data_IF_331659075015
#
_entry.id   IF_331659075015
#
_cell.length_a   1.000
_cell.length_b   1.000
_cell.length_c   1.000
_cell.angle_alpha   90.00
_cell.angle_beta   90.00
_cell.angle_gamma   90.00
#
_symmetry.space_group_name_H-M   'P 1'
#
loop_
_entity.id
_entity.type
_entity.pdbx_description
1 polymer ?
#
# COMPACT_ATOMS: atom_id res chain seq x y z
N UNK A 1 9.30 35.63 16.24
CA UNK A 1 9.02 34.87 15.97
C UNK A 1 8.66 33.85 17.08
N UNK A 2 7.03 34.10 16.87
CA UNK A 2 6.40 33.47 17.95
C UNK A 2 6.69 31.82 18.74
N UNK A 3 7.03 32.07 20.16
CA UNK A 3 7.52 31.08 20.33
C UNK A 3 6.77 29.51 20.66
N UNK A 4 4.93 30.08 20.11
CA UNK A 4 4.02 29.36 20.44
C UNK A 4 4.13 28.35 19.24
N UNK A 5 4.10 29.31 17.85
CA UNK A 5 4.22 28.43 16.65
C UNK A 5 5.26 27.51 16.02
N UNK A 6 6.83 27.72 16.81
CA UNK A 6 7.62 27.05 16.93
C UNK A 6 7.47 26.16 17.31
N UNK A 7 7.16 25.78 18.94
CA UNK A 7 6.74 24.80 19.32
C UNK A 7 5.50 23.81 18.91
N UNK A 8 4.36 24.50 18.52
CA UNK A 8 3.43 23.88 17.47
C UNK A 8 3.96 23.01 16.32
N UNK A 9 4.74 23.80 15.54
CA UNK A 9 5.46 23.03 14.32
C UNK A 9 6.34 21.78 14.81
N UNK A 10 7.02 22.05 15.33
CA UNK A 10 7.78 20.57 16.36
C UNK A 10 7.03 19.53 17.04
N UNK A 11 5.51 19.60 17.80
CA UNK A 11 4.67 18.82 17.80
C UNK A 11 4.08 18.45 16.25
N UNK A 12 3.61 18.80 15.54
CA UNK A 12 3.07 18.41 14.14
C UNK A 12 4.11 17.80 13.61
N UNK A 13 5.78 18.45 13.11
CA UNK A 13 6.86 17.44 12.62
C UNK A 13 6.98 16.17 13.16
N UNK A 14 6.84 16.17 14.53
CA UNK A 14 7.56 14.66 15.61
C UNK A 14 6.21 13.90 15.16
N UNK A 15 4.68 14.46 15.19
CA UNK A 15 3.69 13.39 14.87
C UNK A 15 3.20 12.65 13.57
N UNK A 16 3.68 13.72 12.31
CA UNK A 16 3.68 13.77 10.93
C UNK A 16 4.71 12.08 11.37
N UNK A 17 6.19 12.83 11.33
CA UNK A 17 7.21 11.93 11.48
C UNK A 17 7.46 10.09 11.83
N UNK A 18 6.42 10.51 13.18
CA UNK A 18 6.21 8.85 13.81
C UNK A 18 5.03 8.15 13.35
N UNK A 19 3.84 9.02 12.63
CA UNK A 19 2.94 8.52 11.55
C UNK A 19 3.44 8.00 10.39
N UNK A 20 4.49 8.87 9.55
CA UNK A 20 4.97 8.04 8.66
C UNK A 20 5.81 6.91 8.63
N UNK A 21 6.22 6.28 9.63
CA UNK A 21 7.13 5.51 10.76
C UNK A 21 5.94 4.20 10.50
N UNK A 22 4.97 4.18 10.95
CA UNK A 22 4.11 3.43 11.30
C UNK A 22 3.22 3.29 9.63
N UNK A 23 3.05 3.81 9.15
CA UNK A 23 2.51 3.92 7.87
C UNK A 23 3.48 3.28 6.59
N UNK A 24 4.75 3.16 6.92
CA UNK A 24 5.85 2.01 5.92
C UNK A 24 6.33 1.09 6.30
N UNK A 25 5.38 0.90 7.66
CA UNK A 25 6.24 -0.47 8.53
C UNK A 25 4.86 -1.23 8.31
N UNK A 26 3.43 -0.87 8.10
CA UNK A 26 2.07 -1.67 8.15
C UNK A 26 2.25 -1.59 6.42
N UNK A 27 2.54 -0.99 5.29
CA UNK A 27 3.13 -1.22 4.18
C UNK A 27 3.40 -2.35 3.45
N UNK A 28 4.78 -2.41 4.51
CA UNK A 28 5.63 -3.23 3.94
C UNK A 28 4.97 -4.82 4.34
N UNK A 29 4.51 -5.04 5.54
CA UNK A 29 3.83 -5.91 6.11
C UNK A 29 2.86 -6.68 5.09
N UNK A 30 1.84 -5.18 4.87
CA UNK A 30 0.81 -5.76 3.55
C UNK A 30 1.58 -6.36 2.61
N UNK A 31 2.60 -5.81 1.98
CA UNK A 31 3.15 -5.75 0.37
C UNK A 31 3.82 -6.93 0.70
N UNK A 32 4.04 -7.44 1.54
CA UNK A 32 4.80 -9.00 2.30
C UNK A 32 3.88 -10.21 2.37
N UNK A 33 2.68 -9.91 2.31
CA UNK A 33 1.76 -10.72 2.79
C UNK A 33 1.03 -11.11 1.07
N UNK A 34 0.79 -10.06 1.14
CA UNK A 34 0.32 -9.74 -0.73
C UNK A 34 1.02 -10.94 -1.24
N UNK A 35 2.69 -10.14 -1.16
CA UNK A 35 3.67 -11.11 -2.06
C UNK A 35 3.37 -12.52 -1.82
N UNK A 36 3.48 -12.92 -0.35
CA UNK A 36 3.61 -14.61 -0.17
C UNK A 36 2.43 -15.33 -0.55
N UNK A 37 0.96 -14.02 -0.83
CA UNK A 37 -0.21 -15.09 -1.26
C UNK A 37 -0.34 -14.96 -2.69
N UNK A 38 0.68 -14.22 -3.72
CA UNK A 38 0.87 -14.21 -5.02
C UNK A 38 2.01 -15.66 -5.05
N UNK A 39 2.46 -15.57 -4.73
CA UNK A 39 3.97 -16.97 -4.27
C UNK A 39 2.65 -17.84 -4.13
N UNK A 40 1.92 -18.74 -3.30
CA UNK A 40 1.94 -19.55 -2.74
C UNK A 40 0.53 -19.87 -3.91
N UNK A 41 -0.23 -18.80 -4.64
CA UNK A 41 -0.83 -18.81 -5.96
C UNK A 41 -0.06 -19.76 -6.96
N UNK A 42 1.06 -18.98 -7.58
CA UNK A 42 1.60 -19.34 -8.22
C UNK A 42 2.21 -20.24 -8.26
N UNK A 43 2.89 -21.07 -7.04
CA UNK A 43 3.57 -22.45 -6.47
C UNK A 43 2.18 -23.20 -6.40
N UNK A 44 1.17 -22.94 -6.54
CA UNK A 44 0.21 -23.94 -6.82
C UNK A 44 -0.79 -23.97 -7.49
N UNK A 45 -0.93 -23.08 -8.70
CA UNK A 45 -1.63 -23.10 -9.87
C UNK A 45 -0.71 -22.37 -10.74
N UNK A 46 0.03 -22.14 -10.88
CA UNK A 46 1.25 -21.71 -12.28
C UNK A 46 0.96 -20.37 -12.87
N UNK A 47 -0.51 -20.07 -11.42
CA UNK A 47 -1.14 -18.45 -12.13
C UNK A 47 0.09 -16.80 -11.56
N UNK A 48 0.73 -16.13 -12.25
CA UNK A 48 1.61 -15.13 -12.04
C UNK A 48 0.60 -14.02 -12.13
N UNK A 49 1.33 -12.94 -11.19
CA UNK A 49 0.84 -11.80 -10.76
C UNK A 49 0.52 -10.84 -11.70
N UNK A 50 0.82 -10.87 -13.34
CA UNK A 50 0.52 -10.35 -14.44
C UNK A 50 -0.85 -10.50 -14.28
N UNK A 51 -0.77 -12.09 -14.95
CA UNK A 51 -2.00 -12.35 -15.40
C UNK A 51 -3.53 -12.26 -14.09
N UNK A 52 -3.32 -12.51 -12.93
CA UNK A 52 -4.17 -11.70 -12.33
C UNK A 52 -4.74 -10.06 -12.47
N UNK A 53 -3.85 -9.18 -12.77
CA UNK A 53 -3.64 -7.81 -13.33
C UNK A 53 -4.25 -7.96 -14.38
N UNK A 54 -4.13 -8.56 -15.77
CA UNK A 54 -4.69 -8.54 -16.88
C UNK A 54 -6.28 -9.24 -16.87
N UNK A 55 -6.59 -9.95 -15.46
CA UNK A 55 -7.89 -10.56 -15.78
C UNK A 55 -8.87 -9.50 -14.89
N UNK A 56 -8.12 -8.51 -13.99
CA UNK A 56 -9.07 -7.14 -13.19
C UNK A 56 -9.03 -6.35 -14.31
N UNK A 57 -8.00 -6.07 -15.16
CA UNK A 57 -8.72 -5.15 -16.49
C UNK A 57 -9.24 -5.31 -16.99
N UNK A 58 -9.21 -6.78 -17.94
CA UNK A 58 -10.24 -7.51 -18.68
C UNK A 58 -12.07 -7.01 -17.57
N UNK A 59 -11.73 -7.44 -16.75
CA UNK A 59 -12.88 -7.42 -15.35
C UNK A 59 -13.51 -6.05 -15.59
N UNK A 60 -12.96 -4.91 -15.46
CA UNK A 60 -12.78 -3.23 -15.50
C UNK A 60 -13.67 -2.93 -16.44
N UNK A 61 -12.75 -3.64 -17.68
CA UNK A 61 -12.94 -2.97 -19.13
C UNK A 61 -14.52 -3.22 -19.69
N UNK A 62 -15.10 -4.72 -19.20
CA UNK A 62 -16.31 -5.10 -19.53
C UNK A 62 -17.54 -4.46 -18.71
N UNK A 63 -17.08 -4.03 -17.15
CA UNK A 63 -18.12 -3.08 -16.04
C UNK A 63 -18.25 -1.68 -17.36
N UNK A 64 -16.94 -1.23 -17.70
CA UNK A 64 -17.36 0.22 -18.25
C UNK A 64 -18.31 -0.10 -19.49
N UNK A 65 -18.00 -1.09 -20.08
CA UNK A 65 -19.05 -1.80 -21.78
C UNK A 65 -20.17 -1.72 -21.71
N UNK A 66 -21.15 -1.49 -20.16
CA UNK A 66 -22.25 -1.67 -20.29
C UNK A 66 -23.01 -1.01 -19.58
#
# INVERSE_FOLDING_TARGET
MDILIVLGAIVVAVLIFGWLLKLVKNTVQTVLLVGFILLALYVVFGIGPVDLLEQLQTWLGNIQGN
#
